data_IF_129898282794
#
_entry.id   IF_129898282794
#
_cell.length_a   1.000
_cell.length_b   1.000
_cell.length_c   1.000
_cell.angle_alpha   90.00
_cell.angle_beta   90.00
_cell.angle_gamma   90.00
#
_symmetry.space_group_name_H-M   'P 1'
#
loop_
_entity.id
_entity.type
_entity.pdbx_description
1 polymer ?
#
# COMPACT_ATOMS: atom_id res chain seq x y z
N UNK A 1 -12.29 19.97 10.78
CA UNK A 1 -12.26 19.31 9.67
C UNK A 1 -10.90 18.10 9.78
N UNK A 2 -10.51 17.03 9.70
CA UNK A 2 -9.44 16.08 9.56
C UNK A 2 -9.38 15.43 8.71
N UNK A 3 -8.23 16.09 7.54
CA UNK A 3 -7.45 15.83 6.98
C UNK A 3 -6.88 14.33 6.83
N UNK A 4 -7.67 13.22 6.10
CA UNK A 4 -6.98 11.96 6.50
C UNK A 4 -6.28 11.91 5.45
N UNK A 5 -4.70 12.00 5.56
CA UNK A 5 -3.68 11.96 4.05
C UNK A 5 -3.28 10.48 4.40
N UNK A 6 -2.94 9.59 3.15
CA UNK A 6 -2.67 8.51 2.74
C UNK A 6 -1.63 8.16 1.68
N UNK A 7 -0.50 7.17 1.88
CA UNK A 7 -0.12 7.30 0.75
C UNK A 7 -0.81 5.86 0.04
N UNK A 8 -0.52 6.33 -1.61
CA UNK A 8 -0.86 5.17 -2.32
C UNK A 8 0.30 5.10 -3.44
N UNK A 9 0.17 3.59 -3.36
CA UNK A 9 1.70 2.97 -4.05
C UNK A 9 1.35 1.31 -4.56
N UNK A 10 2.10 1.32 -5.61
CA UNK A 10 2.02 -0.51 -6.53
C UNK A 10 3.36 -0.72 -6.16
N UNK A 11 2.92 -2.05 -5.42
CA UNK A 11 3.78 -2.75 -4.49
C UNK A 11 3.88 -4.65 -5.54
N UNK A 12 5.16 -4.74 -6.53
CA UNK A 12 5.23 -5.93 -7.05
C UNK A 12 5.11 -7.65 -5.91
N UNK A 13 3.86 -8.35 -6.04
CA UNK A 13 4.25 -9.40 -5.28
C UNK A 13 5.24 -10.18 -5.42
N UNK A 14 6.53 -10.19 -4.30
CA UNK A 14 7.70 -11.20 -5.14
C UNK A 14 7.55 -12.93 -5.21
N UNK A 15 6.14 -13.41 -4.99
CA UNK A 15 5.42 -14.84 -5.38
C UNK A 15 5.19 -14.82 -6.23
N UNK A 16 4.41 -14.31 -7.66
CA UNK A 16 3.44 -13.88 -8.24
C UNK A 16 3.73 -13.23 -9.13
N UNK A 17 4.75 -11.99 -9.09
CA UNK A 17 4.57 -10.84 -10.17
C UNK A 17 3.84 -10.21 -10.17
N UNK A 18 2.65 -10.06 -9.38
CA UNK A 18 1.67 -9.14 -9.99
C UNK A 18 1.37 -8.01 -8.82
N UNK A 19 1.21 -6.54 -9.46
CA UNK A 19 1.07 -5.38 -8.30
C UNK A 19 -0.05 -5.71 -7.71
N UNK A 20 -0.01 -5.22 -6.19
CA UNK A 20 -1.03 -4.77 -5.38
C UNK A 20 -1.27 -3.39 -5.13
N UNK A 21 -2.28 -2.89 -5.26
CA UNK A 21 -2.42 -1.48 -4.76
C UNK A 21 -3.00 -1.15 -3.69
N UNK A 22 -1.66 -0.76 -2.92
CA UNK A 22 -1.70 -0.69 -1.52
C UNK A 22 -2.24 0.71 -1.05
N UNK A 23 -2.71 0.84 0.19
CA UNK A 23 -3.18 1.97 0.75
C UNK A 23 -2.44 2.36 2.30
N UNK A 24 -1.67 3.61 2.41
CA UNK A 24 -0.56 3.32 3.94
C UNK A 24 -1.08 4.92 4.79
N UNK A 25 -1.36 4.80 6.27
CA UNK A 25 -0.83 6.06 6.74
C UNK A 25 0.44 6.86 6.23
N UNK A 26 0.45 8.51 6.44
CA UNK A 26 1.68 9.07 6.11
C UNK A 26 2.31 8.53 7.07
N UNK A 27 3.61 8.66 6.42
CA UNK A 27 4.99 8.18 7.20
C UNK A 27 5.12 6.83 7.85
N UNK A 28 4.41 5.61 7.29
CA UNK A 28 4.68 4.48 7.49
C UNK A 28 5.68 4.20 6.09
N UNK A 29 6.68 4.09 6.40
CA UNK A 29 8.06 3.48 5.62
C UNK A 29 8.01 2.34 5.00
N UNK A 30 7.52 1.25 6.00
CA UNK A 30 7.51 -0.34 6.31
C UNK A 30 6.28 -0.59 6.43
N UNK A 31 5.11 -1.39 5.15
CA UNK A 31 4.14 -1.54 5.42
C UNK A 31 4.06 -3.04 4.92
N UNK A 32 2.82 -4.16 5.82
CA UNK A 32 2.69 -5.23 5.08
C UNK A 32 2.14 -5.24 4.45
N UNK A 33 2.00 -5.68 3.13
CA UNK A 33 0.89 -5.67 2.07
C UNK A 33 0.56 -7.38 1.55
N UNK A 34 -0.87 -7.71 1.81
CA UNK A 34 -1.23 -8.60 1.31
C UNK A 34 -1.52 -9.06 -0.04
N UNK A 35 -1.10 -9.70 -0.64
CA UNK A 35 -1.74 -9.75 -2.18
C UNK A 35 -2.80 -10.64 -2.30
N UNK A 36 -3.69 -9.97 -2.57
CA UNK A 36 -4.87 -10.42 -3.25
C UNK A 36 -5.23 -11.33 -4.70
N UNK A 37 -3.53 -11.59 -5.34
CA UNK A 37 -3.43 -12.62 -6.17
C UNK A 37 -3.00 -13.67 -5.80
N UNK A 38 -2.82 -13.60 -4.68
CA UNK A 38 -1.88 -15.51 -4.36
C UNK A 38 -3.40 -16.39 -3.29
N UNK A 39 -3.42 -17.24 -3.88
CA UNK A 39 -4.72 -18.05 -3.69
C UNK A 39 -5.03 -18.61 -2.31
N UNK A 40 -3.64 -18.37 -1.04
CA UNK A 40 -3.33 -17.73 0.16
C UNK A 40 -3.83 -16.81 0.86
N UNK A 41 -3.56 -15.62 0.21
CA UNK A 41 -2.73 -14.16 0.52
C UNK A 41 -1.21 -14.25 1.35
N UNK A 42 -0.42 -13.89 0.06
CA UNK A 42 0.98 -13.90 0.55
C UNK A 42 0.99 -12.65 1.08
N UNK A 43 1.86 -12.61 2.22
CA UNK A 43 2.08 -11.16 3.01
C UNK A 43 3.19 -11.10 2.92
N UNK A 44 3.72 -10.23 2.72
CA UNK A 44 5.23 -9.56 2.50
C UNK A 44 5.24 -8.08 3.17
N UNK A 45 6.88 -7.99 3.55
CA UNK A 45 6.81 -6.11 3.74
C UNK A 45 7.24 -5.42 2.71
N UNK A 46 7.18 -4.77 2.47
CA UNK A 46 7.10 -3.28 1.32
C UNK A 46 7.64 -2.23 2.00
N UNK A 47 9.00 -1.88 1.35
CA UNK A 47 9.51 0.05 1.90
C UNK A 47 8.77 0.41 1.22
N UNK A 48 8.43 1.44 1.16
CA UNK A 48 7.81 2.55 0.85
C UNK A 48 8.65 3.38 -0.01
N UNK A 49 9.34 3.26 -1.19
CA UNK A 49 10.68 3.99 -1.59
C UNK A 49 10.07 5.32 -2.11
N UNK A 50 8.54 5.19 -3.57
CA UNK A 50 8.22 5.90 -4.24
C UNK A 50 6.78 5.97 -3.47
N UNK A 51 6.00 6.59 -3.52
CA UNK A 51 4.94 6.84 -2.98
C UNK A 51 3.82 7.99 -3.77
N UNK A 52 2.38 8.24 -3.59
CA UNK A 52 1.85 9.42 -3.83
C UNK A 52 1.16 9.86 -2.66
N UNK A 53 1.17 10.79 -2.10
CA UNK A 53 0.70 11.65 -1.02
C UNK A 53 -0.82 11.80 -1.60
N UNK A 54 -1.66 11.01 -1.11
CA UNK A 54 -3.53 11.00 -1.42
C UNK A 54 -4.23 12.10 0.07
N UNK A 55 -4.80 12.93 -0.84
CA UNK A 55 -5.42 13.76 0.58
C UNK A 55 -7.05 13.19 0.14
N UNK A 56 -7.60 12.90 1.48
CA UNK A 56 -9.02 12.55 0.97
C UNK A 56 -10.23 13.39 1.64
N UNK A 57 -11.03 14.05 1.24
CA UNK A 57 -11.69 14.77 1.54
C UNK A 57 -13.05 14.11 1.91
N UNK A 58 -13.05 13.32 3.35
CA UNK A 58 -14.30 12.55 3.88
C UNK A 58 -15.85 14.00 3.51
N UNK A 59 -16.62 13.85 3.14
CA UNK A 59 -18.09 14.98 2.94
C UNK A 59 -19.18 14.40 3.97
#
# INVERSE_FOLDING_TARGET
>A
MTLHQHWEFDSECPRCGKLNHVKAPVGEQVVRVHCEHCTHGYEYTHIVQEHKLVEDRQA
#
